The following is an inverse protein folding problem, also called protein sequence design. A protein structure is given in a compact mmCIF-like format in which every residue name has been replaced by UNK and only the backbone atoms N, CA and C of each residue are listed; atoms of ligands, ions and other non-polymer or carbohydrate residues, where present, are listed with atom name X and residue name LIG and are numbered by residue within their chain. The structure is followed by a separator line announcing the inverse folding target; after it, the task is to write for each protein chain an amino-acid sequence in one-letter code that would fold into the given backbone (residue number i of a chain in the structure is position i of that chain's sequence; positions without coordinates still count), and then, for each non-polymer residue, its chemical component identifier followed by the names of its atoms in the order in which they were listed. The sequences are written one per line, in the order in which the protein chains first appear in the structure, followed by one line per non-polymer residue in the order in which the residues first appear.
data_IF_227726324794
#
_entry.id   IF_227726324794
#
_cell.length_a   1.000
_cell.length_b   1.000
_cell.length_c   1.000
_cell.angle_alpha   90.00
_cell.angle_beta   90.00
_cell.angle_gamma   90.00
#
_symmetry.space_group_name_H-M   'P 1'
#
loop_
_entity.id
_entity.type
_entity.pdbx_description
1 polymer ?
#
# COMPACT_ATOMS: atom_id res chain seq x y z
N UNK A 1 -55.47 -6.99 22.02
CA UNK A 1 -55.00 -7.94 21.72
C UNK A 1 -53.54 -8.15 20.68
N UNK A 2 -52.45 -8.26 21.44
CA UNK A 2 -51.07 -8.50 21.04
C UNK A 2 -50.94 -9.72 20.10
N UNK A 3 -50.83 -9.54 18.90
CA UNK A 3 -50.46 -10.82 17.87
C UNK A 3 -49.27 -11.77 18.23
N UNK A 4 -49.67 -12.73 19.06
CA UNK A 4 -48.53 -13.58 19.60
C UNK A 4 -47.70 -13.98 18.23
N UNK A 5 -46.80 -13.10 18.37
CA UNK A 5 -45.88 -13.34 16.76
C UNK A 5 -44.86 -14.91 17.08
N UNK A 6 -45.31 -15.89 16.55
CA UNK A 6 -44.63 -17.18 16.36
C UNK A 6 -43.43 -17.51 15.80
N UNK A 7 -42.54 -17.55 16.50
CA UNK A 7 -40.75 -16.81 16.48
C UNK A 7 -40.56 -18.34 16.76
N UNK A 8 -40.47 -19.31 16.11
CA UNK A 8 -40.99 -20.65 16.33
C UNK A 8 -39.32 -21.11 15.74
N UNK A 9 -38.46 -20.56 14.86
CA UNK A 9 -37.06 -20.95 14.24
C UNK A 9 -36.37 -19.90 14.29
N UNK A 10 -36.11 -18.59 14.61
CA UNK A 10 -35.85 -17.33 14.88
C UNK A 10 -34.93 -17.24 16.46
N UNK A 11 -33.60 -17.79 16.00
CA UNK A 11 -32.53 -17.58 17.34
C UNK A 11 -32.14 -15.80 17.36
N UNK A 12 -32.41 -14.77 17.98
CA UNK A 12 -32.26 -13.39 17.89
C UNK A 12 -30.56 -13.79 19.04
N UNK A 13 -29.93 -12.59 18.45
CA UNK A 13 -28.70 -12.23 19.02
C UNK A 13 -28.73 -11.05 20.05
N UNK A 14 -28.38 -10.57 21.15
CA UNK A 14 -28.57 -9.64 22.01
C UNK A 14 -27.54 -10.02 23.01
N UNK A 15 -27.12 -8.46 23.72
CA UNK A 15 -26.26 -8.48 24.38
C UNK A 15 -26.72 -7.29 25.64
N UNK A 16 -26.28 -8.31 27.00
CA UNK A 16 -26.44 -7.22 28.09
C UNK A 16 -25.67 -5.90 28.22
N UNK A 17 -25.61 -4.88 28.31
CA UNK A 17 -25.15 -4.00 28.60
C UNK A 17 -25.66 -2.87 29.41
N UNK A 18 -24.41 -2.01 29.90
CA UNK A 18 -24.65 -1.20 31.31
C UNK A 18 -25.26 0.07 30.57
N UNK A 19 -26.64 0.65 31.30
CA UNK A 19 -26.98 1.75 30.58
C UNK A 19 -27.86 2.39 32.24
N UNK A 20 -27.41 3.56 32.28
CA UNK A 20 -27.76 3.98 33.26
C UNK A 20 -28.14 3.77 34.77
N UNK A 21 -26.70 3.11 35.13
CA UNK A 21 -26.66 1.92 36.29
C UNK A 21 -27.34 0.81 36.09
N UNK A 22 -27.96 0.46 35.69
CA UNK A 22 -28.75 -1.00 35.22
C UNK A 22 -28.11 -1.44 34.17
N UNK A 23 -28.65 -3.22 33.88
CA UNK A 23 -28.70 -4.15 33.09
C UNK A 23 -29.62 -4.65 32.21
N UNK A 24 -29.74 -4.03 30.91
CA UNK A 24 -31.05 -4.14 30.13
C UNK A 24 -30.46 -5.12 29.42
N UNK A 25 -31.19 -5.94 28.61
CA UNK A 25 -30.75 -6.77 27.31
C UNK A 25 -30.82 -5.47 26.08
N UNK A 26 -30.33 -5.92 25.27
CA UNK A 26 -30.05 -4.39 24.18
C UNK A 26 -29.88 -5.36 22.95
N UNK A 27 -30.61 -5.02 21.86
CA UNK A 27 -30.43 -5.91 20.38
C UNK A 27 -29.12 -5.41 19.92
N UNK A 28 -28.19 -6.53 19.07
CA UNK A 28 -27.09 -5.99 18.77
C UNK A 28 -27.80 -5.11 17.16
N UNK A 29 -26.74 -4.39 16.94
CA UNK A 29 -26.73 -3.97 15.34
C UNK A 29 -26.00 -4.71 14.34
N UNK A 30 -26.85 -4.59 13.02
CA UNK A 30 -26.78 -5.47 12.00
C UNK A 30 -26.46 -4.70 10.99
N UNK A 31 -25.70 -4.91 10.11
CA UNK A 31 -25.42 -4.04 8.98
C UNK A 31 -24.92 -5.14 7.81
N UNK A 32 -25.61 -5.13 6.44
CA UNK A 32 -25.34 -5.75 5.72
C UNK A 32 -25.41 -7.62 6.03
N UNK A 33 -26.08 -7.95 6.95
CA UNK A 33 -26.12 -9.35 7.80
C UNK A 33 -25.07 -9.28 8.48
N UNK A 34 -24.46 -8.39 9.09
CA UNK A 34 -23.41 -8.97 10.13
C UNK A 34 -23.81 -8.10 11.34
N UNK A 35 -23.47 -8.87 12.32
CA UNK A 35 -23.56 -8.12 14.13
C UNK A 35 -22.11 -6.71 13.90
N UNK A 36 -22.25 -6.07 14.37
CA UNK A 36 -21.20 -5.24 14.47
C UNK A 36 -21.01 -5.51 15.71
N UNK A 37 -19.87 -5.52 15.85
CA UNK A 37 -19.45 -5.97 17.25
C UNK A 37 -19.29 -4.67 18.16
N UNK A 38 -19.89 -5.09 19.63
CA UNK A 38 -20.60 -3.91 20.74
C UNK A 38 -20.98 -3.01 20.24
N UNK A 39 -21.79 -3.39 19.25
CA UNK A 39 -23.24 -1.98 19.11
C UNK A 39 -23.84 -2.61 19.13
N UNK A 40 -25.23 -1.95 19.83
CA UNK A 40 -26.50 -2.46 20.38
C UNK A 40 -27.61 -1.28 19.82
N UNK A 41 -28.46 -1.52 19.98
CA UNK A 41 -29.71 -0.61 20.06
C UNK A 41 -30.21 0.00 21.67
N UNK A 42 -30.14 0.96 21.82
CA UNK A 42 -30.49 1.53 22.99
C UNK A 42 -31.11 2.90 22.67
N UNK A 43 -32.56 2.52 23.28
CA UNK A 43 -33.50 3.67 23.12
C UNK A 43 -33.52 4.48 21.53
N UNK A 44 -33.44 3.14 20.49
CA UNK A 44 -33.71 3.61 19.03
C UNK A 44 -32.39 4.34 18.37
N UNK A 45 -30.97 4.33 19.34
CA UNK A 45 -29.72 4.94 18.49
C UNK A 45 -28.83 3.63 19.04
N UNK A 46 -27.94 3.51 17.79
CA UNK A 46 -26.66 3.02 17.70
C UNK A 46 -25.65 3.31 18.85
N UNK A 47 -25.66 2.48 19.69
CA UNK A 47 -24.62 2.76 20.82
C UNK A 47 -23.54 2.02 20.77
N UNK A 48 -22.00 2.49 21.12
CA UNK A 48 -21.01 1.50 21.58
C UNK A 48 -20.81 0.70 22.77
N UNK A 49 -20.85 -0.32 23.37
CA UNK A 49 -20.85 -0.52 24.87
C UNK A 49 -20.35 -1.81 24.37
N UNK A 50 -18.42 -1.58 25.01
CA UNK A 50 -17.59 -2.75 24.97
C UNK A 50 -17.56 -3.57 26.22
N UNK A 51 -17.84 -2.89 27.05
CA UNK A 51 -18.96 -3.79 28.55
C UNK A 51 -20.06 -4.57 28.22
N UNK A 52 -19.92 -5.84 28.97
CA UNK A 52 -21.29 -6.83 29.21
C UNK A 52 -20.95 -7.85 28.25
N UNK A 53 -22.07 -8.75 28.38
CA UNK A 53 -22.15 -10.18 27.58
C UNK A 53 -22.99 -10.47 26.80
N UNK A 54 -22.48 -11.27 25.70
CA UNK A 54 -23.94 -11.76 24.76
C UNK A 54 -24.57 -13.05 24.83
N UNK A 55 -25.71 -13.17 23.92
CA UNK A 55 -26.77 -14.01 24.40
C UNK A 55 -27.17 -13.95 23.57
N UNK A 56 -27.63 -15.40 23.12
CA UNK A 56 -29.26 -15.98 21.74
C UNK A 56 -30.31 -16.51 23.34
N UNK A 57 -31.14 -15.42 21.91
CA UNK A 57 -32.24 -15.55 22.74
C UNK A 57 -33.66 -16.24 21.84
N UNK A 58 -33.98 -17.36 22.12
CA UNK A 58 -35.03 -17.89 21.46
C UNK A 58 -36.21 -18.22 22.11
N UNK A 59 -37.66 -18.79 21.67
CA UNK A 59 -38.97 -19.06 22.19
C UNK A 59 -38.70 -20.57 22.17
N UNK A 60 -39.24 -21.18 23.25
CA UNK A 60 -39.48 -22.44 22.90
C UNK A 60 -40.59 -23.29 24.06
N UNK A 61 -41.17 -24.08 23.25
CA UNK A 61 -42.86 -23.88 24.10
C UNK A 61 -43.18 -22.74 24.84
N UNK A 62 -43.27 -21.72 23.95
CA UNK A 62 -44.19 -20.72 24.34
C UNK A 62 -43.37 -19.26 25.09
N UNK A 63 -41.83 -20.24 25.40
CA UNK A 63 -40.93 -19.71 26.64
C UNK A 63 -40.01 -19.21 26.31
N UNK A 64 -39.55 -17.82 26.52
CA UNK A 64 -38.44 -17.12 26.02
C UNK A 64 -37.52 -17.99 26.76
N UNK A 65 -36.39 -18.15 26.31
CA UNK A 65 -34.83 -18.46 26.75
C UNK A 65 -33.69 -17.76 26.24
N UNK A 66 -32.82 -17.60 27.01
CA UNK A 66 -31.60 -17.22 26.85
C UNK A 66 -30.61 -18.29 27.25
N UNK A 67 -29.58 -17.77 26.29
CA UNK A 67 -27.94 -18.82 26.98
C UNK A 67 -26.94 -17.80 26.42
N UNK A 68 -25.81 -17.20 27.49
CA UNK A 68 -24.95 -16.93 27.19
C UNK A 68 -23.42 -17.49 26.14
N UNK A 69 -23.15 -16.24 25.74
CA UNK A 69 -21.87 -16.71 24.52
C UNK A 69 -20.73 -16.61 25.72
N UNK A 70 -19.64 -17.25 25.26
CA UNK A 70 -18.51 -16.47 25.45
C UNK A 70 -17.59 -15.63 24.84
N UNK A 71 -17.32 -15.55 23.79
CA UNK A 71 -16.79 -14.42 22.81
C UNK A 71 -17.88 -14.04 21.86
N UNK A 72 -17.47 -12.91 21.63
CA UNK A 72 -18.37 -12.47 20.24
C UNK A 72 -17.95 -13.46 19.08
N UNK A 73 -16.71 -13.61 18.59
CA UNK A 73 -16.32 -14.94 17.63
C UNK A 73 -17.25 -16.45 17.80
N UNK A 74 -17.79 -16.35 18.81
CA UNK A 74 -18.51 -17.68 18.97
C UNK A 74 -20.15 -17.26 18.63
N UNK A 75 -20.83 -16.26 18.74
CA UNK A 75 -21.96 -15.76 19.01
C UNK A 75 -22.65 -15.92 17.30
N UNK A 76 -22.16 -15.86 16.27
CA UNK A 76 -22.77 -16.35 15.36
C UNK A 76 -22.82 -17.81 14.80
N UNK A 77 -21.95 -18.62 14.84
CA UNK A 77 -21.51 -20.22 15.12
C UNK A 77 -22.88 -20.75 16.02
N UNK A 78 -23.04 -20.12 17.43
CA UNK A 78 -23.93 -20.57 18.13
C UNK A 78 -25.40 -20.47 17.95
N UNK A 79 -25.54 -18.73 16.97
CA UNK A 79 -26.64 -18.79 16.67
C UNK A 79 -27.46 -19.63 16.12
N UNK A 80 -26.32 -19.99 15.15
CA UNK A 80 -27.09 -20.76 13.55
C UNK A 80 -27.31 -22.38 13.74
N UNK A 81 -26.28 -22.94 15.19
CA UNK A 81 -26.57 -24.13 15.54
C UNK A 81 -27.56 -24.11 16.37
N UNK A 82 -28.07 -23.22 16.80
CA UNK A 82 -29.21 -23.24 17.95
C UNK A 82 -30.58 -23.26 16.49
N UNK A 83 -30.46 -22.59 15.82
CA UNK A 83 -31.73 -22.36 14.59
C UNK A 83 -31.76 -23.37 13.85
N UNK A 84 -30.81 -24.33 13.52
CA UNK A 84 -30.46 -25.58 13.31
C UNK A 84 -31.33 -27.03 14.01
N UNK A 85 -30.98 -26.55 15.26
CA UNK A 85 -31.89 -27.38 16.48
C UNK A 85 -33.76 -27.38 16.39
N UNK A 86 -33.25 -25.67 16.57
CA UNK A 86 -35.16 -25.45 16.59
C UNK A 86 -35.78 -26.00 15.17
N UNK A 87 -35.04 -25.76 14.61
CA UNK A 87 -36.02 -26.27 12.93
C UNK A 87 -35.56 -28.11 12.48
N UNK A 88 -34.80 -28.33 13.04
CA UNK A 88 -34.83 -29.88 13.20
C UNK A 88 -36.14 -30.37 14.16
N UNK A 89 -36.19 -29.66 15.19
CA UNK A 89 -37.38 -30.10 16.18
C UNK A 89 -38.82 -29.80 16.15
N UNK A 90 -38.66 -28.92 14.84
CA UNK A 90 -40.37 -28.52 14.73
C UNK A 90 -40.60 -29.86 13.05
N UNK A 91 -39.13 -29.53 12.60
CA UNK A 91 -39.54 -30.55 11.95
C UNK A 91 -39.96 -32.65 12.36
N UNK A 92 -39.88 -32.48 13.41
CA UNK A 92 -39.54 -33.93 13.54
C UNK A 92 -38.33 -34.59 13.25
N UNK A 93 -36.98 -34.01 13.53
CA UNK A 93 -36.04 -34.72 12.65
C UNK A 93 -35.29 -34.48 14.53
N UNK A 94 -35.58 -35.00 15.53
CA UNK A 94 -34.33 -34.85 16.32
C UNK A 94 -33.05 -35.35 15.78
N UNK A 95 -31.99 -35.04 15.10
CA UNK A 95 -30.72 -35.08 15.41
C UNK A 95 -30.20 -34.26 15.95
N UNK A 96 -30.00 -33.55 17.17
CA UNK A 96 -29.22 -32.98 17.89
C UNK A 96 -27.94 -32.79 17.19
N UNK A 97 -27.62 -31.31 16.39
CA UNK A 97 -25.79 -31.90 15.76
C UNK A 97 -25.39 -31.87 16.84
N UNK A 98 -24.22 -32.81 16.47
CA UNK A 98 -23.13 -33.47 17.18
C UNK A 98 -21.93 -32.50 17.65
N UNK A 99 -21.79 -32.57 19.04
CA UNK A 99 -21.03 -31.67 19.32
C UNK A 99 -19.69 -31.87 18.51
N UNK A 100 -19.60 -32.19 17.60
CA UNK A 100 -18.36 -32.13 16.00
C UNK A 100 -19.25 -31.45 15.73
N UNK A 101 -19.75 -31.05 15.48
CA UNK A 101 -20.21 -30.08 14.07
C UNK A 101 -20.50 -28.51 15.19
N UNK A 102 -20.79 -28.38 16.06
CA UNK A 102 -20.69 -27.21 16.37
C UNK A 102 -19.02 -26.72 17.35
N UNK A 103 -18.51 -27.82 17.35
CA UNK A 103 -16.93 -27.63 17.48
C UNK A 103 -15.82 -27.31 16.18
N UNK A 104 -16.84 -28.24 14.74
CA UNK A 104 -16.23 -27.70 13.48
C UNK A 104 -16.32 -26.65 12.86
N UNK A 105 -17.28 -26.16 13.41
CA UNK A 105 -17.84 -24.54 13.19
C UNK A 105 -16.81 -23.48 13.43
N UNK A 106 -16.38 -23.54 15.19
CA UNK A 106 -15.88 -22.69 16.24
C UNK A 106 -14.43 -23.00 15.66
N UNK A 107 -14.04 -23.80 14.88
CA UNK A 107 -12.79 -24.19 14.67
C UNK A 107 -12.56 -23.42 13.63
N UNK A 108 -13.34 -23.13 12.46
CA UNK A 108 -13.20 -22.31 11.24
C UNK A 108 -12.89 -21.51 11.58
N UNK A 109 -11.80 -20.93 10.93
CA UNK A 109 -11.24 -19.10 10.79
C UNK A 109 -12.18 -17.99 10.28
N UNK A 110 -12.35 -17.34 11.15
CA UNK A 110 -13.31 -16.33 10.45
C UNK A 110 -12.24 -15.31 9.44
N UNK A 111 -13.09 -14.39 8.96
CA UNK A 111 -12.18 -13.41 8.01
C UNK A 111 -11.52 -12.56 8.61
N UNK A 112 -12.28 -12.04 9.56
CA UNK A 112 -11.45 -11.00 10.75
C UNK A 112 -10.71 -11.69 11.30
N UNK A 113 -10.51 -12.65 11.99
CA UNK A 113 -9.34 -13.18 12.35
C UNK A 113 -8.10 -13.56 11.16
N UNK A 114 -8.52 -14.23 10.09
CA UNK A 114 -7.49 -14.10 9.22
C UNK A 114 -6.83 -12.61 8.68
N UNK A 115 -7.04 -12.06 8.64
CA UNK A 115 -7.22 -10.56 8.42
C UNK A 115 -6.11 -10.25 9.23
N UNK A 116 -6.23 -10.34 10.56
CA UNK A 116 -5.76 -10.06 11.78
C UNK A 116 -4.29 -10.77 11.96
N UNK A 117 -4.34 -12.08 11.57
CA UNK A 117 -3.59 -13.03 11.64
C UNK A 117 -2.47 -12.61 10.29
N UNK A 118 -2.86 -12.06 9.35
CA UNK A 118 -2.05 -12.05 8.07
C UNK A 118 -1.22 -10.44 8.66
N UNK A 119 -1.81 -9.57 8.79
CA UNK A 119 -0.97 -8.22 9.22
C UNK A 119 -0.37 -8.22 10.41
N UNK A 120 -0.65 -9.28 11.15
CA UNK A 120 0.35 -9.57 12.33
C UNK A 120 1.60 -9.84 11.50
N UNK A 121 1.57 -10.79 10.80
CA UNK A 121 2.76 -11.72 9.95
C UNK A 121 3.39 -10.46 9.45
N UNK A 122 2.63 -9.43 8.72
CA UNK A 122 3.25 -8.52 7.79
C UNK A 122 4.27 -7.24 8.54
N UNK A 123 3.27 -7.39 9.82
CA UNK A 123 3.92 -6.75 11.03
C UNK A 123 5.57 -7.02 11.49
N UNK A 124 5.89 -8.03 11.46
CA UNK A 124 6.91 -8.89 12.03
C UNK A 124 7.84 -9.12 10.91
N UNK A 125 7.25 -9.47 9.62
CA UNK A 125 7.98 -9.79 8.68
C UNK A 125 8.60 -8.67 7.35
N UNK A 126 7.65 -7.59 7.44
CA UNK A 126 7.75 -6.62 6.40
C UNK A 126 7.98 -5.34 6.89
N UNK A 127 8.46 -4.10 6.09
CA UNK A 127 8.28 -3.06 6.13
C UNK A 127 6.76 -2.34 7.06
N UNK A 128 7.29 -1.62 8.21
CA UNK A 128 5.78 -0.79 8.78
C UNK A 128 5.06 -0.28 7.54
N UNK A 129 5.61 0.29 6.50
CA UNK A 129 5.18 0.96 5.37
C UNK A 129 4.31 -0.08 4.83
N UNK A 130 4.50 -0.94 4.44
CA UNK A 130 3.66 -2.47 3.71
C UNK A 130 2.59 -2.54 4.68
N UNK A 131 2.77 -2.92 6.24
CA UNK A 131 1.71 -2.94 6.98
C UNK A 131 0.45 -2.21 6.95
N UNK A 132 0.91 -0.41 6.86
CA UNK A 132 0.37 0.49 6.72
C UNK A 132 -0.23 1.01 6.13
N UNK A 133 -0.37 0.41 4.89
CA UNK A 133 -0.46 -0.08 3.20
C UNK A 133 -1.26 -0.99 3.74
N UNK A 134 -1.00 -2.03 3.62
CA UNK A 134 -2.05 -3.43 3.47
C UNK A 134 -2.94 -3.37 4.39
N UNK A 135 -3.00 -2.93 5.81
CA UNK A 135 -4.16 -2.40 7.00
C UNK A 135 -5.61 -1.49 6.28
N UNK A 136 -5.43 -0.79 5.57
CA UNK A 136 -6.60 -0.06 4.86
C UNK A 136 -7.39 -0.72 3.42
N UNK A 137 -6.12 -1.77 3.39
CA UNK A 137 -6.97 -2.76 1.96
C UNK A 137 -7.83 -3.22 2.59
N UNK A 138 -7.20 -3.86 3.88
CA UNK A 138 -8.21 -5.35 4.32
C UNK A 138 -8.89 -5.48 5.54
N UNK A 139 -8.87 -4.16 6.33
CA UNK A 139 -9.69 -3.49 7.09
C UNK A 139 -11.07 -3.47 7.09
N UNK A 140 -10.69 -2.28 5.97
CA UNK A 140 -11.73 -1.04 5.44
C UNK A 140 -12.81 -1.37 4.38
N UNK A 141 -11.12 -1.93 3.51
CA UNK A 141 -12.25 -1.39 1.70
C UNK A 141 -12.57 -3.13 1.34
N UNK A 142 -11.59 -4.44 1.94
CA UNK A 142 -11.83 -5.59 1.56
C UNK A 142 -12.84 -6.24 2.74
N UNK A 143 -13.26 -5.86 3.86
CA UNK A 143 -13.74 -5.85 4.93
C UNK A 143 -15.07 -6.31 4.86
N UNK A 144 -15.16 -4.94 4.00
CA UNK A 144 -16.62 -4.09 4.17
C UNK A 144 -17.55 -4.71 2.78
N UNK A 145 -16.30 -4.97 1.69
CA UNK A 145 -17.06 -5.61 0.67
C UNK A 145 -17.35 -7.53 0.79
N UNK A 146 -16.77 -8.01 1.63
CA UNK A 146 -16.95 -9.54 1.69
C UNK A 146 -17.83 -9.55 3.39
N UNK A 147 -19.51 -10.27 2.06
CA UNK A 147 -20.22 -10.23 3.11
C UNK A 147 -20.31 -11.48 4.14
N UNK A 148 -19.70 -12.69 3.56
CA UNK A 148 -19.29 -13.64 4.79
C UNK A 148 -18.32 -13.71 5.77
N UNK A 149 -18.77 -14.88 6.59
CA UNK A 149 -18.01 -14.73 8.21
C UNK A 149 -16.85 -15.23 7.86
N UNK A 150 -16.66 -16.28 7.28
CA UNK A 150 -15.16 -17.39 7.21
C UNK A 150 -14.61 -17.38 6.03
N UNK A 151 -13.36 -17.53 6.28
CA UNK A 151 -12.66 -18.00 4.76
C UNK A 151 -12.93 -18.50 3.96
N UNK A 152 -13.04 -19.46 4.17
CA UNK A 152 -13.49 -21.06 3.50
C UNK A 152 -14.77 -21.22 2.17
N UNK A 153 -15.50 -19.96 2.93
CA UNK A 153 -16.71 -19.59 2.10
C UNK A 153 -16.26 -18.42 0.98
N UNK A 154 -15.12 -18.20 0.80
CA UNK A 154 -14.79 -17.24 -0.47
C UNK A 154 -15.26 -17.95 -1.46
N UNK A 155 -15.62 -17.26 -2.48
CA UNK A 155 -15.71 -17.77 -4.40
C UNK A 155 -15.10 -16.36 -5.14
N UNK A 156 -15.32 -16.53 -6.32
CA UNK A 156 -14.84 -15.61 -7.52
C UNK A 156 -15.69 -14.59 -7.38
N UNK A 157 -17.26 -14.72 -7.06
CA UNK A 157 -17.84 -13.38 -6.98
C UNK A 157 -17.51 -13.01 -5.87
N UNK A 158 -17.38 -13.34 -4.87
CA UNK A 158 -16.71 -11.99 -3.63
C UNK A 158 -15.43 -11.21 -4.22
N UNK A 159 -14.57 -11.90 -4.54
CA UNK A 159 -13.55 -11.15 -5.36
C UNK A 159 -13.86 -10.27 -6.36
N UNK A 160 -14.60 -10.45 -6.91
CA UNK A 160 -15.01 -9.90 -8.24
C UNK A 160 -15.90 -8.11 -7.67
N UNK A 161 -16.85 -9.12 -7.25
CA UNK A 161 -17.24 -7.63 -6.01
C UNK A 161 -16.50 -6.71 -5.32
N UNK A 162 -16.14 -7.29 -4.77
CA UNK A 162 -14.81 -6.08 -4.24
C UNK A 162 -14.07 -5.45 -5.08
N UNK A 163 -13.46 -5.23 -5.94
CA UNK A 163 -13.20 -4.91 -7.10
C UNK A 163 -14.27 -3.94 -8.11
N UNK A 164 -15.27 -4.71 -8.30
CA UNK A 164 -16.59 -3.28 -8.69
C UNK A 164 -16.73 -2.30 -7.40
N UNK A 165 -16.54 -2.67 -6.06
CA UNK A 165 -16.91 -1.55 -5.16
C UNK A 165 -15.33 -0.36 -4.89
N UNK A 166 -14.08 -1.26 -5.24
CA UNK A 166 -13.94 -0.05 -5.88
C UNK A 166 -13.47 0.68 -6.72
N UNK A 167 -13.91 0.12 -8.03
CA UNK A 167 -14.44 0.89 -9.30
C UNK A 167 -15.28 2.10 -8.79
N UNK A 168 -16.45 2.01 -8.48
CA UNK A 168 -17.45 2.30 -8.10
C UNK A 168 -17.30 3.51 -7.04
N UNK A 169 -16.23 3.38 -5.94
CA UNK A 169 -15.33 4.43 -5.18
C UNK A 169 -14.35 5.52 -6.33
N UNK A 170 -14.44 5.38 -7.65
CA UNK A 170 -13.86 6.21 -8.42
C UNK A 170 -12.31 5.67 -8.83
N UNK A 171 -11.92 4.57 -7.90
CA UNK A 171 -10.05 4.37 -7.94
C UNK A 171 -10.00 3.56 -9.38
N UNK A 172 -9.08 4.16 -9.95
CA UNK A 172 -8.14 4.04 -11.45
C UNK A 172 -8.16 2.33 -10.92
N UNK A 173 -7.51 1.89 -12.81
CA UNK A 173 -7.47 0.62 -12.51
C UNK A 173 -6.32 -0.04 -11.88
N UNK A 174 -5.24 0.69 -12.11
CA UNK A 174 -3.90 0.22 -11.16
C UNK A 174 -4.07 -0.16 -9.91
N UNK A 175 -4.62 1.11 -9.36
CA UNK A 175 -4.83 0.87 -8.09
C UNK A 175 -5.74 -0.32 -7.53
N UNK A 176 -6.96 -0.32 -8.37
CA UNK A 176 -7.32 -1.84 -7.94
C UNK A 176 -6.96 -3.07 -8.13
N UNK A 177 -5.71 -3.11 -9.07
CA UNK A 177 -5.01 -3.80 -9.60
C UNK A 177 -4.01 -4.56 -7.93
N UNK A 178 -3.05 -3.17 -7.67
CA UNK A 178 -2.66 -3.54 -6.55
C UNK A 178 -3.38 -3.92 -4.99
N UNK A 179 -4.76 -3.25 -5.21
CA UNK A 179 -5.19 -3.91 -3.81
C UNK A 179 -5.59 -5.37 -3.97
N UNK A 180 -5.97 -5.68 -4.89
CA UNK A 180 -6.29 -7.09 -5.42
C UNK A 180 -5.44 -8.01 -5.25
N UNK A 181 -3.97 -7.70 -5.56
CA UNK A 181 -3.17 -8.44 -5.10
C UNK A 181 -2.69 -8.74 -3.38
N UNK A 182 -2.56 -7.64 -2.80
CA UNK A 182 -2.94 -7.80 -1.68
C UNK A 182 -4.04 -8.49 -1.02
N UNK A 183 -5.15 -8.46 -1.60
CA UNK A 183 -6.16 -9.26 -1.11
C UNK A 183 -6.06 -10.75 -1.43
N UNK A 184 -5.85 -11.00 -2.60
CA UNK A 184 -5.19 -12.32 -2.84
C UNK A 184 -4.06 -13.32 -2.56
N UNK A 185 -2.84 -11.94 -1.76
CA UNK A 185 -1.75 -12.56 -0.72
C UNK A 185 -2.33 -13.20 0.45
N UNK A 186 -3.26 -12.29 1.10
CA UNK A 186 -4.38 -12.73 2.57
C UNK A 186 -4.70 -14.22 2.10
N UNK A 187 -5.39 -14.18 1.33
CA UNK A 187 -6.19 -15.76 0.63
C UNK A 187 -5.24 -17.05 0.52
N UNK A 188 -3.84 -17.06 -0.44
CA UNK A 188 -2.77 -17.25 -0.57
C UNK A 188 -2.10 -18.08 0.52
N UNK A 189 -1.94 -17.08 1.50
CA UNK A 189 -1.54 -17.45 3.29
C UNK A 189 -2.02 -18.24 3.71
N UNK A 190 -3.12 -18.53 3.50
CA UNK A 190 -4.75 -19.35 4.57
C UNK A 190 -4.77 -20.26 3.32
N UNK A 191 -3.86 -20.83 2.22
CA UNK A 191 -4.20 -22.26 1.45
C UNK A 191 -4.79 -21.91 0.29
N UNK A 192 -6.04 -20.55 0.20
CA UNK A 192 -6.50 -20.03 -1.35
C UNK A 192 -5.72 -20.07 -2.26
N UNK A 193 -5.96 -20.80 -3.42
CA UNK A 193 -5.60 -20.39 -4.78
C UNK A 193 -6.12 -20.25 -5.65
N UNK A 194 -5.85 -19.09 -6.88
CA UNK A 194 -7.12 -19.44 -7.72
C UNK A 194 -8.01 -18.63 -7.99
N UNK A 195 -8.23 -17.74 -6.85
CA UNK A 195 -9.97 -17.17 -6.65
C UNK A 195 -10.33 -16.74 -7.91
N UNK A 196 -9.46 -16.47 -8.76
CA UNK A 196 -9.80 -15.33 -9.94
C UNK A 196 -9.12 -15.76 -11.17
N UNK A 197 -9.59 -15.88 -12.07
CA UNK A 197 -8.88 -15.93 -13.61
C UNK A 197 -8.25 -14.87 -13.92
N UNK A 198 -7.41 -14.91 -15.46
CA UNK A 198 -6.52 -14.20 -15.72
C UNK A 198 -7.56 -12.75 -16.66
N UNK A 199 -8.66 -13.55 -16.48
CA UNK A 199 -9.62 -12.44 -17.52
C UNK A 199 -9.69 -11.29 -16.66
N UNK A 200 -10.01 -12.01 -15.00
CA UNK A 200 -10.56 -11.32 -13.97
C UNK A 200 -9.59 -9.66 -13.65
N UNK A 201 -8.73 -10.01 -14.10
CA UNK A 201 -7.51 -9.03 -13.65
C UNK A 201 -7.80 -7.38 -14.27
N UNK A 202 -7.63 -6.49 -13.59
CA UNK A 202 -7.90 -5.62 -13.82
C UNK A 202 -6.78 -4.72 -15.02
N UNK A 203 -7.19 -4.83 -16.00
CA UNK A 203 -7.05 -4.13 -17.79
C UNK A 203 -6.21 -2.42 -17.51
N UNK A 204 -5.00 -2.36 -17.37
CA UNK A 204 -4.47 -0.88 -17.42
C UNK A 204 -3.36 -0.64 -18.55
N UNK A 205 -3.37 0.96 -18.76
CA UNK A 205 -1.94 1.36 -19.83
C UNK A 205 -0.92 1.46 -19.26
N UNK A 206 0.34 0.81 -19.11
CA UNK A 206 1.28 1.59 -19.01
C UNK A 206 1.65 2.75 -19.81
N UNK A 207 1.76 3.85 -18.91
CA UNK A 207 2.31 4.77 -19.51
C UNK A 207 3.98 5.21 -19.70
N UNK A 208 4.46 5.94 -20.37
CA UNK A 208 6.13 6.28 -20.19
C UNK A 208 6.02 6.69 -18.98
N UNK A 209 7.23 6.85 -18.30
CA UNK A 209 7.42 6.80 -17.20
C UNK A 209 7.89 9.00 -17.93
N UNK A 210 7.55 9.85 -16.86
CA UNK A 210 8.13 10.94 -18.06
C UNK A 210 9.34 11.39 -16.84
N UNK A 211 10.45 11.73 -17.45
CA UNK A 211 11.59 12.18 -17.30
C UNK A 211 11.54 13.82 -17.39
N UNK A 212 13.29 14.00 -16.79
CA UNK A 212 13.11 15.85 -17.13
C UNK A 212 13.93 15.66 -18.06
N UNK A 213 13.45 17.02 -19.10
CA UNK A 213 13.99 17.35 -20.17
C UNK A 213 15.11 18.51 -20.11
N UNK A 214 15.99 18.21 -20.64
CA UNK A 214 17.16 18.79 -20.59
C UNK A 214 17.24 20.52 -20.35
N UNK A 215 15.98 21.01 -20.86
CA UNK A 215 15.76 22.12 -21.00
C UNK A 215 15.25 22.51 -19.42
N UNK A 216 14.12 21.25 -18.63
CA UNK A 216 13.82 21.66 -17.78
C UNK A 216 14.63 21.70 -15.90
N UNK A 217 16.16 20.89 -16.22
CA UNK A 217 16.94 20.80 -15.52
C UNK A 217 18.03 22.03 -15.87
N UNK A 218 18.30 22.75 -16.99
CA UNK A 218 18.86 23.57 -17.00
C UNK A 218 18.68 24.62 -16.58
N UNK A 219 17.12 25.45 -17.03
CA UNK A 219 16.21 26.05 -16.35
C UNK A 219 16.46 26.15 -14.45
N UNK A 220 16.54 24.67 -13.90
CA UNK A 220 16.20 24.31 -12.48
C UNK A 220 17.96 24.63 -12.03
N UNK A 221 19.21 24.72 -12.58
CA UNK A 221 20.39 24.96 -12.10
C UNK A 221 20.59 26.02 -12.50
N UNK A 222 19.90 27.02 -13.51
CA UNK A 222 20.16 28.83 -13.52
C UNK A 222 19.84 29.19 -12.22
N UNK A 223 18.34 28.78 -11.66
CA UNK A 223 17.90 29.27 -10.44
C UNK A 223 17.81 28.64 -9.19
N UNK A 224 18.67 28.04 -9.20
CA UNK A 224 19.39 26.75 -7.86
C UNK A 224 20.36 27.27 -6.96
N UNK A 225 20.68 27.91 -6.05
CA UNK A 225 21.65 27.60 -5.26
C UNK A 225 22.56 27.04 -5.38
N UNK A 226 24.15 27.09 -5.03
CA UNK A 226 25.06 26.05 -5.61
C UNK A 226 24.94 25.05 -4.48
N UNK A 227 23.94 24.84 -3.09
CA UNK A 227 23.82 23.68 -3.00
C UNK A 227 22.76 22.81 -3.50
N UNK A 228 21.89 23.95 -3.91
CA UNK A 228 20.56 23.12 -4.73
C UNK A 228 21.22 22.45 -5.75
N UNK A 229 21.76 23.70 -6.89
CA UNK A 229 22.27 23.12 -7.81
C UNK A 229 23.05 21.39 -7.55
N UNK A 230 24.18 21.06 -6.59
CA UNK A 230 24.44 19.83 -6.28
C UNK A 230 23.78 19.11 -6.25
N UNK A 231 22.58 19.29 -5.30
CA UNK A 231 21.50 18.65 -5.16
C UNK A 231 20.70 17.82 -6.15
N UNK A 232 20.54 18.67 -7.11
CA UNK A 232 20.17 18.63 -8.63
C UNK A 232 20.93 17.34 -9.26
N UNK A 233 22.30 18.02 -9.50
CA UNK A 233 23.12 17.27 -10.25
C UNK A 233 23.45 16.12 -9.68
N UNK A 234 23.22 15.34 -8.16
CA UNK A 234 23.24 14.56 -8.12
C UNK A 234 22.04 13.44 -8.04
N UNK A 235 21.53 13.87 -8.22
CA UNK A 235 19.93 13.26 -8.32
C UNK A 235 20.34 12.82 -9.98
N UNK A 236 20.57 13.59 -10.41
CA UNK A 236 20.69 13.64 -12.33
C UNK A 236 21.71 12.34 -12.50
N UNK A 237 22.78 12.32 -11.70
CA UNK A 237 23.98 11.81 -11.82
C UNK A 237 23.96 10.25 -11.43
N UNK A 238 22.98 9.81 -10.22
CA UNK A 238 23.22 8.78 -9.11
C UNK A 238 21.68 7.98 -9.51
N UNK A 239 20.52 8.91 -10.41
CA UNK A 239 19.16 8.12 -10.65
C UNK A 239 18.85 7.50 -8.62
N UNK A 240 19.34 7.92 -7.79
CA UNK A 240 19.10 7.37 -5.90
C UNK A 240 17.56 7.86 -6.25
N UNK A 241 17.22 6.56 -5.12
CA UNK A 241 15.85 6.97 -4.64
C UNK A 241 16.05 8.02 -3.35
N UNK A 242 14.56 8.91 -3.24
CA UNK A 242 14.36 9.35 -2.00
C UNK A 242 15.15 9.02 -0.67
N UNK A 243 15.11 7.94 -0.52
CA UNK A 243 15.98 7.31 0.69
C UNK A 243 17.38 7.60 1.04
N UNK A 244 17.99 7.39 -0.76
CA UNK A 244 19.16 7.20 -0.55
C UNK A 244 19.92 8.37 -0.55
N UNK A 245 19.34 9.14 -1.12
CA UNK A 245 19.49 10.77 -1.45
C UNK A 245 19.64 11.02 0.30
N UNK A 246 18.60 10.79 1.04
CA UNK A 246 18.64 10.86 2.53
C UNK A 246 19.54 10.68 3.10
N UNK A 247 20.38 9.34 3.20
CA UNK A 247 21.07 8.48 3.96
C UNK A 247 22.28 8.32 3.25
N UNK A 248 22.51 9.34 2.11
CA UNK A 248 23.80 8.55 1.78
C UNK A 248 25.04 9.69 2.52
N UNK A 249 25.99 9.59 2.89
CA UNK A 249 27.35 9.91 3.95
C UNK A 249 28.06 9.93 2.92
N UNK A 250 29.31 11.23 3.44
CA UNK A 250 30.24 11.46 2.89
C UNK A 250 31.35 10.02 2.96
N UNK A 251 31.08 9.40 3.10
CA UNK A 251 32.04 7.69 3.72
C UNK A 251 31.54 6.98 2.41
N UNK A 252 30.07 7.11 1.55
CA UNK A 252 30.03 6.29 0.11
C UNK A 252 30.34 6.84 -0.92
N UNK A 253 31.04 8.59 -0.52
CA UNK A 253 31.68 8.52 -1.57
C UNK A 253 33.00 8.23 -2.02
N UNK A 254 33.23 7.68 -3.06
CA UNK A 254 34.94 7.26 -3.89
C UNK A 254 35.42 8.21 -4.64
N UNK A 255 36.15 9.23 -4.10
CA UNK A 255 36.70 9.98 -5.03
C UNK A 255 37.56 9.94 -5.83
N UNK A 256 38.38 8.92 -5.90
CA UNK A 256 39.63 8.59 -6.68
C UNK A 256 38.73 7.56 -7.70
N UNK A 257 37.67 6.73 -7.88
CA UNK A 257 37.40 6.21 -8.55
C UNK A 257 35.95 6.66 -9.19
N UNK A 258 35.83 8.08 -8.59
CA UNK A 258 34.60 8.60 -9.28
C UNK A 258 33.14 7.28 -8.67
N UNK A 259 32.65 6.95 -7.31
CA UNK A 259 31.36 6.46 -7.81
C UNK A 259 31.14 6.66 -6.33
N UNK A 260 29.77 6.59 -6.52
CA UNK A 260 29.14 6.70 -5.21
C UNK A 260 28.55 5.29 -4.58
N UNK A 261 28.27 5.21 -3.34
CA UNK A 261 27.56 3.52 -3.21
C UNK A 261 26.16 4.02 -2.17
N UNK A 262 25.67 2.67 -2.56
CA UNK A 262 23.97 2.93 -1.82
C UNK A 262 24.72 1.32 -0.58
N UNK A 263 24.72 1.67 0.84
CA UNK A 263 24.96 0.96 1.88
C UNK A 263 24.36 1.18 2.94
N UNK A 264 23.88 0.79 3.70
CA UNK A 264 23.24 0.35 5.23
C UNK A 264 23.65 1.02 5.86
N UNK A 265 22.75 1.74 7.02
CA UNK A 265 22.77 3.23 7.66
C UNK A 265 22.48 2.46 9.39
N UNK A 266 22.77 1.72 10.06
CA UNK A 266 22.11 1.14 10.95
C UNK A 266 21.77 2.04 12.34
N UNK A 267 22.72 3.17 12.18
CA UNK A 267 22.29 4.47 13.05
C UNK A 267 21.19 4.79 12.77
N UNK A 268 20.96 4.95 11.52
CA UNK A 268 19.46 5.50 11.66
C UNK A 268 18.87 4.51 10.75
N UNK A 269 18.55 3.61 10.93
CA UNK A 269 17.85 2.21 10.96
C UNK A 269 17.40 2.52 9.20
N UNK A 270 18.47 2.84 8.57
CA UNK A 270 18.40 3.02 7.06
C UNK A 270 19.36 1.13 6.54
N UNK A 271 17.85 1.05 5.27
CA UNK A 271 18.70 -0.49 4.85
C UNK A 271 17.77 0.00 3.19
N UNK A 272 18.91 -0.68 2.48
CA UNK A 272 18.74 -0.44 0.89
C UNK A 272 17.16 -1.50 0.73
N UNK A 273 16.19 -1.07 -0.26
CA UNK A 273 15.46 -1.47 -0.76
C UNK A 273 15.19 -3.12 -0.98
N UNK A 274 15.82 -3.22 -1.37
CA UNK A 274 16.29 -5.14 -1.64
C UNK A 274 17.20 -5.93 -0.57
N UNK A 275 17.79 -5.16 0.05
CA UNK A 275 18.89 -5.34 1.12
C UNK A 275 20.13 -5.52 0.32
N UNK A 276 20.32 -4.97 -0.78
CA UNK A 276 21.47 -5.12 -1.45
C UNK A 276 22.15 -3.83 -1.48
N UNK A 277 23.47 -3.58 -1.08
CA UNK A 277 24.56 -2.27 -1.72
C UNK A 277 24.91 -2.34 -2.85
N UNK A 278 25.02 -1.45 -3.21
CA UNK A 278 25.57 -1.29 -4.81
C UNK A 278 26.14 0.02 -5.11
N UNK A 279 27.29 0.32 -6.16
CA UNK A 279 27.86 1.49 -6.28
C UNK A 279 27.57 2.07 -8.02
N UNK A 280 27.24 3.31 -7.73
CA UNK A 280 26.96 3.70 -9.90
C UNK A 280 28.48 4.66 -9.90
N UNK A 281 28.89 4.94 -10.86
CA UNK A 281 30.03 5.72 -11.71
C UNK A 281 28.97 6.99 -12.26
N UNK A 282 29.74 7.97 -11.37
CA UNK A 282 29.21 9.11 -11.93
C UNK A 282 30.19 10.45 -12.75
N UNK A 283 29.70 11.64 -13.34
CA UNK A 283 30.59 12.03 -13.75
C UNK A 283 32.02 12.62 -12.58
N UNK A 284 33.47 12.80 -13.22
CA UNK A 284 34.46 13.40 -12.07
C UNK A 284 34.15 14.79 -11.80
N UNK A 285 33.25 15.83 -13.01
CA UNK A 285 33.17 17.16 -12.60
C UNK A 285 32.26 17.22 -11.23
N UNK A 286 31.19 15.96 -11.00
CA UNK A 286 30.22 16.38 -9.90
C UNK A 286 31.17 15.88 -8.61
N UNK A 287 32.06 14.88 -8.93
CA UNK A 287 33.15 14.31 -7.69
C UNK A 287 33.66 15.34 -7.26
N UNK A 288 34.97 16.39 -8.04
CA UNK A 288 35.11 17.73 -7.91
C UNK A 288 34.37 18.42 -6.84
N UNK A 289 32.94 18.97 -7.37
CA UNK A 289 32.34 19.94 -6.44
C UNK A 289 31.96 18.98 -5.13
N UNK A 290 31.05 17.84 -5.22
CA UNK A 290 31.66 17.34 -3.90
C UNK A 290 32.67 17.31 -2.94
N UNK A 291 33.75 17.68 -3.67
CA UNK A 291 34.71 17.17 -2.59
C UNK A 291 35.26 19.05 -2.34
N UNK A 292 34.91 19.57 -3.00
CA UNK A 292 34.88 21.18 -2.69
C UNK A 292 33.79 21.79 -1.56
N UNK A 293 32.35 21.28 -1.92
CA UNK A 293 31.34 21.05 -0.76
C UNK A 293 32.05 20.65 0.61
N UNK A 294 32.32 19.21 0.34
CA UNK A 294 32.94 18.47 2.01
C UNK A 294 34.17 19.32 2.59
N UNK A 295 35.26 19.55 1.51
CA UNK A 295 35.87 20.76 2.30
C UNK A 295 35.38 21.68 3.03
N UNK A 296 34.71 22.84 2.50
CA UNK A 296 34.10 24.11 3.05
C UNK A 296 33.31 23.81 3.99
N UNK A 297 32.54 22.82 3.93
CA UNK A 297 32.02 22.44 5.17
C UNK A 297 32.58 21.60 6.56
N UNK A 298 34.00 21.07 5.92
CA UNK A 298 34.58 20.58 6.82
C UNK A 298 34.20 19.38 8.00
N UNK A 299 33.46 18.26 6.70
CA UNK A 299 32.24 17.52 7.05
C UNK A 299 32.84 16.00 7.42
N UNK A 300 32.35 15.71 8.38
CA UNK A 300 33.32 14.49 8.74
C UNK A 300 32.41 13.28 7.67
N UNK A 301 33.08 11.77 7.53
CA UNK A 301 32.60 10.53 6.63
C UNK A 301 31.76 10.30 7.54
N UNK A 302 31.22 10.51 7.97
CA UNK A 302 29.91 10.32 8.70
C UNK A 302 28.78 11.06 8.73
N UNK A 303 28.79 12.26 8.10
CA UNK A 303 27.71 13.07 8.03
C UNK A 303 26.91 12.70 6.54
N UNK A 304 25.79 13.07 6.48
CA UNK A 304 25.36 12.97 5.51
C UNK A 304 25.33 14.33 4.68
N UNK A 305 25.85 13.53 3.30
CA UNK A 305 25.93 14.60 2.41
C UNK A 305 25.11 15.92 1.82
N UNK A 306 24.02 15.96 2.22
CA UNK A 306 22.83 16.61 2.26
C UNK A 306 22.17 17.08 3.43
N UNK A 307 22.84 17.30 4.51
CA UNK A 307 22.03 17.22 6.14
C UNK A 307 20.62 18.61 5.69
N UNK A 308 20.35 18.58 6.61
CA UNK A 308 18.69 19.76 7.38
C UNK A 308 19.91 20.13 8.10
N UNK A 309 19.36 21.35 8.04
CA UNK A 309 19.54 22.77 9.20
C UNK A 309 20.34 21.93 10.75
N UNK A 310 20.31 21.00 11.17
CA UNK A 310 20.48 20.77 12.33
C UNK A 310 21.66 19.45 11.86
N UNK A 311 22.13 19.23 11.20
CA UNK A 311 23.54 18.30 10.31
C UNK A 311 22.65 17.00 10.71
N UNK A 312 21.72 16.69 10.15
CA UNK A 312 20.91 15.43 10.26
C UNK A 312 20.62 14.83 8.90
N UNK A 313 20.25 13.86 8.84
CA UNK A 313 19.52 13.48 7.27
C UNK A 313 18.26 14.05 7.06
N UNK A 314 18.38 14.95 5.74
CA UNK A 314 17.59 15.62 5.27
C UNK A 314 16.47 15.15 4.15
N UNK A 315 15.23 15.13 4.96
CA UNK A 315 13.87 14.93 4.60
C UNK A 315 13.06 15.82 3.15
N UNK A 316 13.47 16.91 3.47
CA UNK A 316 12.80 17.48 2.97
C UNK A 316 12.85 18.04 0.99
N UNK A 317 13.86 16.96 0.64
CA UNK A 317 15.10 17.22 -1.00
C UNK A 317 14.13 17.49 -2.21
N UNK A 318 12.44 16.82 -1.73
CA UNK A 318 10.92 17.58 -2.87
C UNK A 318 10.97 19.14 -2.56
N UNK A 319 10.44 19.78 -1.63
CA UNK A 319 10.10 20.51 -1.53
C UNK A 319 11.34 21.86 -1.90
N UNK A 320 12.34 21.29 -1.37
CA UNK A 320 13.85 21.97 -2.12
C UNK A 320 13.56 21.76 -3.93
N UNK A 321 13.49 20.88 -4.58
CA UNK A 321 13.76 20.63 -5.81
C UNK A 321 11.95 21.73 -6.60
N UNK A 322 10.51 21.73 -5.87
CA UNK A 322 9.61 21.93 -6.16
C UNK A 322 10.03 23.66 -6.05
N UNK A 323 10.79 24.23 -5.09
CA UNK A 323 10.92 25.67 -4.75
C UNK A 323 11.67 26.06 -6.37
N UNK A 324 12.65 25.40 -6.35
CA UNK A 324 13.63 25.84 -7.61
C UNK A 324 12.93 25.64 -9.36
N UNK A 325 12.57 24.94 -8.89
CA UNK A 325 11.22 24.52 -9.65
C UNK A 325 9.95 25.67 -10.41
N UNK A 326 9.55 25.83 -8.99
CA UNK A 326 8.84 27.33 -8.82
C UNK A 326 9.24 29.04 -9.35
N UNK A 327 10.76 28.72 -8.94
CA UNK A 327 11.45 30.45 -9.04
C UNK A 327 12.10 29.96 -10.75
N UNK A 328 12.60 29.11 -11.03
CA UNK A 328 12.50 28.89 -12.53
C UNK A 328 11.14 28.67 -13.85
N UNK A 329 10.00 29.21 -12.66
CA UNK A 329 9.10 29.15 -13.54
C UNK A 329 8.16 28.19 -14.46
N UNK A 330 8.80 26.87 -13.92
CA UNK A 330 8.44 25.72 -14.57
C UNK A 330 6.95 24.88 -14.36
N UNK A 331 6.89 25.26 -13.23
CA UNK A 331 5.27 24.90 -12.72
C UNK A 331 4.22 25.15 -13.90
N UNK A 332 3.34 24.04 -13.91
CA UNK A 332 2.43 23.89 -15.13
C UNK A 332 1.02 24.51 -14.91
N UNK A 333 0.62 25.57 -13.96
CA UNK A 333 -0.30 26.12 -13.41
C UNK A 333 -1.91 25.36 -13.21
N UNK A 334 -1.55 24.04 -13.56
CA UNK A 334 -3.20 23.73 -13.35
C UNK A 334 -3.36 23.02 -11.97
N UNK A 335 -2.25 22.32 -11.03
CA UNK A 335 -1.76 21.41 -10.00
C UNK A 335 -2.79 22.10 -9.34
N UNK A 336 -3.40 21.51 -8.59
CA UNK A 336 -4.26 21.79 -7.06
C UNK A 336 -3.83 20.73 -6.03
N UNK A 337 -3.51 21.17 -4.58
CA UNK A 337 -3.16 20.49 -3.33
C UNK A 337 -4.18 19.79 -3.01
N UNK A 338 -4.29 18.74 -2.16
CA UNK A 338 -5.11 18.16 -1.38
C UNK A 338 -5.99 19.39 -0.64
N UNK A 339 -5.16 20.24 0.19
CA UNK A 339 -5.22 21.56 0.92
C UNK A 339 -5.62 22.72 -0.03
N UNK A 340 -6.14 22.69 -1.24
CA UNK A 340 -6.91 23.81 -2.18
C UNK A 340 -5.85 24.96 -2.81
N UNK A 341 -4.61 24.38 -2.46
CA UNK A 341 -3.18 25.23 -3.11
C UNK A 341 -2.89 25.29 -4.40
N UNK A 342 -2.70 25.97 -5.33
CA UNK A 342 -2.61 25.90 -6.51
C UNK A 342 -0.97 26.05 -6.82
N UNK A 343 -0.67 25.23 -7.97
CA UNK A 343 0.63 24.99 -8.29
C UNK A 343 0.92 26.86 -8.75
N UNK A 344 0.22 27.19 -9.57
CA UNK A 344 0.81 29.01 -10.16
C UNK A 344 0.95 30.01 -8.96
N UNK A 345 1.10 29.76 -7.85
CA UNK A 345 0.66 30.65 -6.68
C UNK A 345 1.76 29.91 -5.32
N UNK A 346 2.40 28.88 -5.93
CA UNK A 346 3.50 28.67 -5.07
C UNK A 346 4.55 27.22 -5.08
N UNK A 347 5.49 26.97 -4.91
CA UNK A 347 5.89 25.14 -5.06
C UNK A 347 5.02 24.16 -4.99
N UNK A 348 4.39 24.28 -5.56
CA UNK A 348 3.24 22.97 -5.72
C UNK A 348 3.15 22.15 -6.52
N UNK A 349 3.54 22.26 -7.81
CA UNK A 349 3.90 21.72 -8.54
C UNK A 349 4.19 19.97 -8.52
N UNK A 350 2.68 19.17 -8.90
CA UNK A 350 3.23 17.78 -9.22
C UNK A 350 3.71 16.92 -10.02
N UNK A 351 4.42 17.87 -11.08
CA UNK A 351 5.19 17.43 -12.20
C UNK A 351 6.73 17.41 -11.79
N UNK A 352 6.82 17.80 -10.77
CA UNK A 352 8.09 17.91 -10.23
C UNK A 352 7.81 17.08 -8.83
N UNK A 353 8.67 15.30 -8.96
CA UNK A 353 9.15 14.54 -8.08
C UNK A 353 10.56 14.02 -7.92
N UNK A 354 11.33 13.28 -6.90
CA UNK A 354 12.20 13.03 -6.71
C UNK A 354 12.66 11.97 -7.49
N UNK A 355 11.69 10.83 -7.56
CA UNK A 355 11.87 9.56 -8.40
C UNK A 355 11.84 9.93 -10.20
N UNK A 356 11.43 10.89 -10.35
CA UNK A 356 11.77 11.02 -11.84
C UNK A 356 13.19 12.15 -11.91
N UNK A 357 14.16 12.28 -11.70
CA UNK A 357 15.28 11.88 -11.71
C UNK A 357 15.95 10.58 -11.76
N UNK A 358 15.51 9.92 -11.14
CA UNK A 358 15.68 8.50 -11.38
C UNK A 358 15.31 8.16 -12.71
N UNK A 359 13.58 8.33 -13.36
CA UNK A 359 13.54 7.89 -14.53
C UNK A 359 14.73 8.60 -15.94
N UNK A 360 14.70 9.66 -15.38
CA UNK A 360 15.93 10.90 -16.13
C UNK A 360 17.16 9.52 -16.53
N UNK A 361 17.94 9.26 -15.19
CA UNK A 361 18.93 8.58 -15.07
C UNK A 361 18.83 7.52 -15.93
N UNK A 362 17.79 6.64 -15.91
CA UNK A 362 18.07 5.47 -16.77
C UNK A 362 17.64 5.39 -18.11
N UNK A 363 16.28 6.62 -18.24
CA UNK A 363 16.55 6.37 -19.89
C UNK A 363 17.30 7.19 -20.77
N UNK A 364 18.21 8.41 -20.26
CA UNK A 364 19.53 9.05 -20.60
C UNK A 364 20.46 7.79 -20.60
N UNK A 365 20.74 6.88 -19.64
CA UNK A 365 21.70 5.48 -19.85
C UNK A 365 21.38 5.07 -21.03
N UNK A 366 19.91 4.34 -21.11
CA UNK A 366 19.86 3.64 -22.42
C UNK A 366 19.88 4.09 -24.02
N UNK A 367 19.41 5.61 -23.68
CA UNK A 367 19.76 6.63 -25.00
C UNK A 367 21.33 6.44 -25.01
N UNK A 368 22.24 6.84 -24.27
CA UNK A 368 23.89 6.56 -24.43
C UNK A 368 23.99 5.46 -24.63
N UNK A 369 23.60 4.19 -24.61
CA UNK A 369 23.84 2.94 -25.35
C UNK A 369 24.19 1.80 -23.64
N UNK A 370 24.22 2.31 -22.72
CA UNK A 370 24.78 1.48 -21.20
C UNK A 370 23.88 0.50 -21.64
N UNK A 371 24.46 -1.11 -21.16
CA UNK A 371 23.33 -1.88 -21.19
C UNK A 371 22.66 -2.32 -20.32
N UNK A 372 21.42 -3.11 -20.65
CA UNK A 372 20.02 -3.01 -19.57
C UNK A 372 20.62 -3.93 -18.33
N UNK A 373 21.44 -4.59 -18.53
CA UNK A 373 21.69 -5.35 -17.13
C UNK A 373 23.02 -4.52 -16.00
N UNK A 374 24.31 -3.40 -16.68
CA UNK A 374 24.97 -2.48 -15.91
C UNK A 374 23.68 -1.78 -15.56
N UNK A 375 22.70 -1.50 -16.21
CA UNK A 375 21.39 -0.23 -15.59
C UNK A 375 20.99 -1.10 -14.77
N UNK A 376 20.49 -1.91 -14.69
CA UNK A 376 19.52 -2.79 -13.29
C UNK A 376 20.79 -2.76 -12.39
N UNK A 377 21.94 -3.08 -12.86
CA UNK A 377 22.96 -3.08 -11.46
C UNK A 377 22.91 -1.72 -10.23
N UNK A 378 23.51 -0.63 -11.49
CA UNK A 378 23.41 0.72 -10.61
C UNK A 378 21.81 1.14 -10.34
N UNK A 379 20.75 0.65 -10.91
CA UNK A 379 19.47 0.96 -10.56
C UNK A 379 19.24 0.21 -9.30
N UNK A 380 19.76 -1.13 -8.94
CA UNK A 380 19.50 -1.64 -7.83
C UNK A 380 18.06 -2.56 -8.19
N UNK A 381 17.93 -2.88 -9.14
CA UNK A 381 16.39 -3.50 -9.33
C UNK A 381 16.63 -5.15 -9.11
N UNK A 382 15.82 -5.79 -8.30
CA UNK A 382 16.25 -7.24 -8.47
C UNK A 382 15.42 -7.54 -9.78
N UNK A 383 14.42 -7.47 -9.86
CA UNK A 383 13.91 -8.08 -11.86
C UNK A 383 14.29 -7.14 -12.75
N UNK A 384 14.59 -7.65 -14.13
CA UNK A 384 14.75 -6.82 -15.11
C UNK A 384 13.79 -6.14 -15.98
N UNK A 385 12.81 -6.69 -15.39
CA UNK A 385 11.17 -5.98 -15.67
C UNK A 385 11.03 -4.61 -15.34
N UNK A 386 11.78 -4.30 -14.43
CA UNK A 386 11.43 -3.05 -13.38
C UNK A 386 12.40 -2.42 -14.20
N UNK A 387 13.48 -2.34 -14.87
CA UNK A 387 14.47 -1.66 -15.86
C UNK A 387 13.89 -2.14 -17.32
N UNK A 388 13.02 -3.17 -17.62
CA UNK A 388 12.86 -2.75 -19.24
C UNK A 388 11.62 -1.57 -19.30
N UNK A 389 10.98 -1.31 -18.21
CA UNK A 389 10.09 -0.39 -18.53
C UNK A 389 10.25 1.21 -18.73
N UNK A 390 11.97 1.28 -18.90
CA UNK A 390 12.45 2.76 -19.08
C UNK A 390 12.82 2.66 -20.73
N UNK A 391 12.40 0.90 -21.80
CA UNK A 391 12.83 0.73 -22.58
C UNK A 391 11.41 1.31 -23.70
N UNK A 392 10.50 1.94 -23.23
CA UNK A 392 9.36 2.11 -23.43
C UNK A 392 9.53 3.76 -24.04
N UNK A 393 10.47 4.20 -22.96
CA UNK A 393 10.74 5.97 -23.32
C UNK A 393 11.68 6.46 -24.18
N UNK A 394 12.45 5.61 -25.09
CA UNK A 394 13.37 5.58 -25.96
C UNK A 394 12.53 6.14 -27.31
N UNK A 395 12.69 6.87 -27.86
CA UNK A 395 11.83 7.74 -29.44
C UNK A 395 12.83 6.86 -30.11
N UNK A 396 11.45 7.18 -31.14
CA UNK A 396 11.76 6.33 -32.68
C UNK A 396 12.95 7.10 -33.28
N UNK A 397 13.59 8.64 -32.52
CA UNK A 397 14.49 9.73 -33.25
C UNK A 397 15.79 8.54 -32.60
N UNK A 398 16.00 8.10 -31.72
CA UNK A 398 17.14 7.69 -31.04
C UNK A 398 17.28 6.26 -31.53
N UNK A 399 16.46 5.43 -31.88
CA UNK A 399 16.17 4.36 -32.65
C UNK A 399 16.77 4.10 -34.02
N UNK A 400 16.23 5.33 -34.84
CA UNK A 400 16.22 5.79 -36.00
C UNK A 400 17.98 6.42 -36.52
N UNK A 401 18.76 6.53 -36.01
CA UNK A 401 19.96 7.77 -35.64
C UNK A 401 21.06 6.36 -35.47
N UNK A 402 20.41 4.96 -34.82
CA UNK A 402 21.34 3.85 -34.63
C UNK A 402 20.95 3.20 -35.94
N UNK A 403 20.19 2.70 -36.44
CA UNK A 403 19.17 2.14 -37.55
C UNK A 403 20.25 3.12 -39.03
N UNK A 404 20.31 4.28 -39.08
CA UNK A 404 21.09 4.78 -40.14
C UNK A 404 22.31 4.67 -39.75
N UNK A 405 23.02 4.81 -38.57
CA UNK A 405 24.66 4.17 -38.28
C UNK A 405 25.03 3.15 -38.40
N UNK A 406 24.01 1.90 -38.11
CA UNK A 406 24.22 0.51 -38.10
C UNK A 406 24.73 -0.18 -39.39
N UNK A 407 25.67 -1.26 -39.14
CA UNK A 407 25.85 -2.01 -40.61
C UNK A 407 24.74 -2.63 -41.50
N UNK A 408 23.52 -2.00 -41.55
CA UNK A 408 22.45 -2.39 -42.22
C UNK A 408 22.80 -1.57 -43.27
N UNK A 409 22.48 -0.07 -42.87
CA UNK A 409 22.62 1.20 -43.55
C UNK A 409 23.48 0.70 -44.83
N UNK A 410 24.54 0.36 -44.85
CA UNK A 410 25.62 0.34 -45.98
C UNK A 410 25.21 -1.06 -46.90
N UNK A 411 23.93 -1.95 -46.92
CA UNK A 411 23.19 -2.02 -47.78
C UNK A 411 22.06 -1.46 -48.75
N UNK A 412 22.16 -0.35 -48.25
CA UNK A 412 20.91 0.45 -48.88
C UNK A 412 21.61 1.64 -49.98
N UNK A 413 23.19 1.65 -49.55
CA UNK A 413 23.69 2.26 -50.84
C UNK A 413 24.36 1.60 -51.80
#
# INVERSE_FOLDING_TARGET
MARARQYADRVNVIKMVKVNGRWPFARVVERNGRIIRDHVWVAGQDEHHSEGRYYLEWYEEGRRRRRPVESFDLVLPAARAKSIELSAAKAGLLTQPEASDIQAEADRLTMDAAIDQYLEYIRKHRSLRTYRTYRPVLHVHFRNSYAKTYVDEVDRSDILKFMSDLFDCGLVARTVYDRLVVVLQLFKRHGYKNLVERSDWPSYVETIRPIYEPEEIAAMLKHADSNEAILIKFCVATGFRDREIRYVTWRDIDFRNCVVRVTAKPVWKFKPKNYEERAVPVPAALIEQLRELKEKGNAALSEPVFPNTKGKPNSLHIEIIKDVAYRARLNCGQCVTKHGNRCADGPHCQRFFLHKFRHTFATEHLRDGVDIRTLQGWMGHRDIQSTMVYLKGIQSKDALVKVNGGSLAAYME
#
